data_IF_481570381097
#
_entry.id   IF_481570381097
#
_cell.length_a   1.000
_cell.length_b   1.000
_cell.length_c   1.000
_cell.angle_alpha   90.00
_cell.angle_beta   90.00
_cell.angle_gamma   90.00
#
_symmetry.space_group_name_H-M   'P 1'
#
loop_
_entity.id
_entity.type
_entity.pdbx_description
1 polymer ?
#
# COMPACT_ATOMS: atom_id res chain seq x y z
N UNK A 1 15.65 -24.40 15.72
CA UNK A 1 14.41 -24.76 15.19
C UNK A 1 14.12 -23.74 14.01
N UNK A 2 14.88 -23.76 13.18
CA UNK A 2 14.08 -23.04 12.06
C UNK A 2 12.97 -23.11 11.21
N UNK A 3 12.57 -21.56 11.80
CA UNK A 3 10.75 -21.31 11.43
C UNK A 3 10.96 -20.90 10.48
N UNK A 4 11.82 -20.67 9.55
CA UNK A 4 11.50 -19.25 8.41
C UNK A 4 10.75 -19.15 7.45
N UNK A 5 10.33 -20.10 6.84
CA UNK A 5 9.49 -20.06 5.66
C UNK A 5 7.74 -19.96 6.30
N UNK A 6 7.29 -20.21 7.04
CA UNK A 6 6.16 -19.75 7.59
C UNK A 6 6.19 -18.54 7.84
N UNK A 7 7.30 -17.59 8.46
CA UNK A 7 7.04 -16.29 9.03
C UNK A 7 7.55 -15.27 7.71
N UNK A 8 7.96 -15.93 6.70
CA UNK A 8 8.15 -15.42 5.37
C UNK A 8 6.52 -14.98 4.77
N UNK A 9 6.04 -16.39 4.41
CA UNK A 9 4.69 -15.79 4.18
C UNK A 9 3.46 -14.92 4.93
N UNK A 10 3.66 -15.40 6.41
CA UNK A 10 2.61 -14.60 7.05
C UNK A 10 2.79 -13.29 6.75
N UNK A 11 3.90 -12.72 7.03
CA UNK A 11 4.79 -11.16 6.33
C UNK A 11 3.80 -10.99 5.34
N UNK A 12 4.10 -11.68 4.02
CA UNK A 12 3.14 -11.49 2.83
C UNK A 12 1.92 -11.27 3.28
N UNK A 13 1.26 -11.93 3.71
CA UNK A 13 -0.26 -11.92 4.23
C UNK A 13 -0.74 -10.80 4.82
N UNK A 14 0.18 -10.34 5.94
CA UNK A 14 -0.38 -9.31 6.66
C UNK A 14 -0.07 -8.07 5.90
N UNK A 15 1.10 -7.52 4.91
CA UNK A 15 0.81 -7.05 3.54
C UNK A 15 -0.66 -6.49 2.90
N UNK A 16 -1.12 -8.10 2.72
CA UNK A 16 -2.28 -8.02 1.78
C UNK A 16 -3.18 -7.29 2.87
N UNK A 17 -3.36 -8.15 4.05
CA UNK A 17 -4.31 -7.38 4.88
C UNK A 17 -4.33 -5.57 4.98
N UNK A 18 -3.29 -5.50 5.06
CA UNK A 18 -2.95 -4.30 5.33
C UNK A 18 -3.32 -3.00 4.29
N UNK A 19 -2.94 -3.61 2.91
CA UNK A 19 -3.72 -2.94 1.48
C UNK A 19 -4.68 -2.99 1.62
N UNK A 20 -5.75 -3.90 1.61
CA UNK A 20 -7.38 -4.26 1.72
C UNK A 20 -7.38 -3.04 2.65
N UNK A 21 -7.07 -3.13 3.64
CA UNK A 21 -7.60 -2.02 4.64
C UNK A 21 -7.05 -0.48 4.22
N UNK A 22 -5.77 0.13 3.56
CA UNK A 22 -6.00 1.06 2.90
C UNK A 22 -6.90 1.48 1.55
N UNK A 23 -7.25 0.09 0.93
CA UNK A 23 -8.51 0.22 -0.22
C UNK A 23 -9.57 0.66 0.33
N UNK A 24 -9.69 -0.06 1.43
CA UNK A 24 -10.85 -0.01 2.23
C UNK A 24 -11.38 2.03 2.71
N UNK A 25 -10.44 1.94 3.42
CA UNK A 25 -9.96 3.34 3.42
C UNK A 25 -10.01 4.44 2.56
N UNK A 26 -9.68 4.37 1.51
CA UNK A 26 -9.63 5.53 0.59
C UNK A 26 -10.94 5.45 0.01
N UNK A 27 -11.75 4.02 -0.29
CA UNK A 27 -12.80 4.06 -0.55
C UNK A 27 -13.97 5.01 0.49
N UNK A 28 -13.65 5.12 1.79
CA UNK A 28 -14.34 5.63 2.49
C UNK A 28 -14.13 6.94 2.96
N UNK A 29 -12.83 7.74 2.19
CA UNK A 29 -12.17 8.84 1.86
C UNK A 29 -11.34 8.93 3.27
N UNK A 30 -10.88 8.33 4.11
CA UNK A 30 -10.13 8.52 5.40
C UNK A 30 -9.19 8.35 4.97
N UNK A 31 -8.69 9.61 4.29
CA UNK A 31 -6.65 9.66 4.14
C UNK A 31 -6.46 9.86 5.05
N UNK A 32 -6.49 10.26 6.68
CA UNK A 32 -5.94 10.15 7.81
C UNK A 32 -5.69 8.35 7.91
N UNK A 33 -6.63 7.42 7.60
CA UNK A 33 -6.73 6.11 7.86
C UNK A 33 -5.49 5.38 6.88
N UNK A 34 -5.53 6.31 5.68
CA UNK A 34 -4.41 5.87 4.26
C UNK A 34 -2.87 5.90 5.12
N UNK A 35 -3.02 7.23 5.77
CA UNK A 35 -1.34 7.63 5.77
C UNK A 35 -0.94 6.93 6.93
N UNK A 36 -1.92 6.60 8.20
CA UNK A 36 -1.50 5.70 9.14
C UNK A 36 -1.19 4.18 8.38
N UNK A 37 -1.94 4.20 7.83
CA UNK A 37 -1.93 2.43 7.41
C UNK A 37 -0.83 1.95 6.28
N UNK A 38 -0.29 3.22 5.52
CA UNK A 38 0.94 3.34 4.75
C UNK A 38 2.01 3.08 5.50
N UNK A 39 2.11 4.19 6.54
CA UNK A 39 3.35 3.74 7.77
C UNK A 39 3.37 2.27 8.50
N UNK A 40 2.49 1.93 8.71
CA UNK A 40 2.43 -0.14 9.09
C UNK A 40 2.66 -0.60 8.36
N UNK A 41 2.29 -0.56 6.79
CA UNK A 41 2.71 -1.33 5.48
C UNK A 41 4.44 -1.19 5.22
N UNK A 42 4.93 -0.11 5.21
CA UNK A 42 6.11 0.30 5.43
C UNK A 42 6.93 -0.70 6.39
N UNK A 43 6.90 -0.53 7.57
CA UNK A 43 7.39 -0.89 8.59
C UNK A 43 7.58 -2.61 8.59
N UNK A 44 6.13 -3.20 7.75
CA UNK A 44 5.87 -4.69 7.35
C UNK A 44 7.12 -5.29 5.99
N UNK A 45 7.47 -4.25 5.11
CA UNK A 45 7.65 -4.31 3.99
C UNK A 45 9.38 -4.76 4.39
N UNK A 46 9.60 -3.65 5.33
CA UNK A 46 11.03 -3.41 6.14
C UNK A 46 11.22 -4.91 6.34
N UNK A 47 10.44 -5.61 7.79
CA UNK A 47 10.74 -6.37 7.91
C UNK A 47 10.43 -7.82 6.97
N UNK A 48 9.98 -7.97 6.25
CA UNK A 48 10.20 -9.14 5.00
C UNK A 48 11.57 -8.66 4.67
N UNK A 49 12.02 -7.71 4.17
CA UNK A 49 13.46 -7.65 3.11
C UNK A 49 14.36 -8.22 4.41
N UNK A 50 14.54 -7.93 5.47
CA UNK A 50 15.56 -8.29 6.42
C UNK A 50 15.47 -9.73 6.56
N UNK A 51 13.92 -10.71 6.41
CA UNK A 51 13.85 -12.06 6.52
C UNK A 51 14.72 -12.43 5.18
N UNK A 52 14.83 -12.42 4.19
CA UNK A 52 16.15 -12.48 3.02
C UNK A 52 15.76 -14.09 2.65
N UNK A 53 15.89 -14.21 1.09
CA UNK A 53 15.32 -15.51 0.78
C UNK A 53 14.72 -16.50 0.28
N UNK A 54 14.27 -16.19 -1.10
CA UNK A 54 13.20 -17.40 -1.40
C UNK A 54 13.17 -19.13 -1.33
N UNK A 55 14.45 -19.20 -1.41
CA UNK A 55 15.26 -20.35 -1.63
C UNK A 55 14.29 -21.46 -0.89
N UNK A 56 13.83 -21.68 0.05
CA UNK A 56 13.25 -22.37 0.98
C UNK A 56 11.43 -22.79 0.65
N UNK A 57 11.25 -21.90 -0.35
CA UNK A 57 9.49 -22.20 -0.56
C UNK A 57 9.36 -22.69 -1.68
N UNK A 58 8.73 -23.66 -1.05
CA UNK A 58 8.23 -25.17 -2.24
C UNK A 58 7.06 -24.22 -3.15
N UNK A 59 6.96 -24.81 -4.48
CA UNK A 59 6.32 -24.19 -5.46
C UNK A 59 4.89 -23.49 -5.02
N UNK A 60 3.96 -24.10 -4.32
CA UNK A 60 2.52 -23.78 -3.73
C UNK A 60 2.69 -21.94 -3.00
N UNK A 61 4.20 -22.05 -1.96
CA UNK A 61 3.99 -21.42 -1.51
C UNK A 61 4.59 -19.84 -2.49
N UNK A 62 5.62 -20.22 -3.26
CA UNK A 62 5.78 -19.31 -4.20
C UNK A 62 4.35 -18.53 -4.89
N UNK A 63 3.20 -19.64 -5.46
CA UNK A 63 2.30 -19.39 -6.16
C UNK A 63 1.43 -18.68 -5.08
N UNK A 64 1.89 -18.83 -4.25
CA UNK A 64 0.74 -18.25 -2.86
C UNK A 64 1.38 -16.18 -3.02
N UNK A 65 2.87 -16.72 -2.77
CA UNK A 65 3.18 -15.24 -3.16
C UNK A 65 3.26 -14.32 -4.07
N UNK A 66 3.15 -14.97 -5.31
CA UNK A 66 2.90 -14.15 -6.52
C UNK A 66 1.36 -13.80 -6.88
N UNK A 67 -0.14 -14.94 -6.19
CA UNK A 67 -0.88 -14.18 -5.96
C UNK A 67 -1.45 -12.61 -4.97
N UNK A 68 -0.82 -13.29 -3.37
CA UNK A 68 -0.34 -12.20 -3.06
C UNK A 68 0.51 -10.85 -3.63
N UNK A 69 1.21 -10.40 -4.41
CA UNK A 69 2.20 -9.54 -5.38
C UNK A 69 1.05 -8.58 -6.04
N UNK A 70 0.14 -9.68 -6.72
CA UNK A 70 -0.69 -9.43 -7.72
C UNK A 70 -1.94 -8.51 -7.01
N UNK A 71 -2.64 -9.24 -6.05
CA UNK A 71 -3.46 -8.21 -4.90
C UNK A 71 -3.25 -6.97 -4.62
N UNK A 72 -1.78 -6.78 -4.34
CA UNK A 72 -1.01 -5.53 -4.11
C UNK A 72 -0.82 -5.00 -4.94
N UNK A 73 -0.27 -4.80 -6.34
CA UNK A 73 -0.79 -4.17 -7.26
C UNK A 73 -2.08 -3.37 -7.61
N UNK A 74 -3.32 -4.50 -7.48
CA UNK A 74 -4.49 -4.03 -8.22
C UNK A 74 -4.81 -3.17 -6.85
N UNK A 75 -4.43 -3.88 -5.96
CA UNK A 75 -4.93 -2.39 -4.57
C UNK A 75 -4.58 -0.82 -5.06
N UNK A 76 -3.00 -0.97 -5.07
CA UNK A 76 -2.75 0.21 -5.23
C UNK A 76 -3.21 1.15 -6.33
N UNK A 77 -3.58 0.16 -7.54
CA UNK A 77 -3.89 0.60 -8.47
C UNK A 77 -5.57 1.51 -8.57
N UNK A 78 -6.17 0.51 -7.52
CA UNK A 78 -7.20 1.19 -7.26
C UNK A 78 -7.52 2.25 -6.37
N UNK A 79 -6.80 2.04 -5.19
CA UNK A 79 -6.20 3.84 -4.51
C UNK A 79 -5.81 5.18 -5.01
N UNK A 80 -4.71 4.77 -6.24
CA UNK A 80 -4.31 5.95 -7.54
C UNK A 80 -5.52 6.16 -7.92
N UNK A 81 -6.59 5.41 -8.58
CA UNK A 81 -7.79 5.94 -9.29
C UNK A 81 -8.76 6.82 -8.58
N UNK A 82 -8.97 6.32 -7.31
CA UNK A 82 -10.03 7.39 -5.66
C UNK A 82 -8.69 8.98 -6.17
N UNK A 83 -7.57 8.88 -6.02
CA UNK A 83 -6.91 9.86 -5.33
C UNK A 83 -6.74 10.95 -6.54
N UNK A 84 -6.73 10.13 -7.91
CA UNK A 84 -6.24 11.35 -8.89
C UNK A 84 -7.55 12.64 -9.10
N UNK A 85 -8.75 12.13 -9.29
CA UNK A 85 -9.73 13.12 -9.27
C UNK A 85 -9.71 13.60 -8.49
N UNK A 86 -9.76 13.60 -7.07
CA UNK A 86 -10.10 14.77 -6.15
C UNK A 86 -8.46 15.36 -5.80
N UNK A 87 -7.27 15.62 -6.37
CA UNK A 87 -6.23 15.99 -6.22
C UNK A 87 -6.56 17.02 -7.47
N UNK A 88 -7.31 17.03 -8.82
CA UNK A 88 -7.87 17.43 -9.89
C UNK A 88 -8.57 18.77 -9.45
N UNK A 89 -9.77 18.35 -8.71
CA UNK A 89 -10.78 19.66 -8.12
C UNK A 89 -9.93 19.96 -6.98
N UNK A 90 -9.17 19.74 -5.94
CA UNK A 90 -8.31 20.79 -5.50
C UNK A 90 -7.28 21.74 -6.08
N UNK A 91 -6.71 21.62 -6.78
CA UNK A 91 -5.84 21.87 -8.00
C UNK A 91 -6.48 23.49 -8.23
N UNK A 92 -7.87 23.37 -8.77
CA UNK A 92 -8.67 23.59 -9.48
C UNK A 92 -9.64 24.99 -8.47
N UNK A 93 -9.92 24.34 -7.27
CA UNK A 93 -10.28 25.22 -6.30
C UNK A 93 -9.12 26.58 -5.77
N UNK A 94 -8.04 25.78 -5.60
CA UNK A 94 -7.05 26.62 -5.26
C UNK A 94 -6.18 27.56 -6.38
N UNK A 95 -6.99 28.00 -7.26
CA UNK A 95 -6.71 28.55 -8.41
C UNK A 95 -5.65 29.82 -8.00
N UNK A 96 -5.17 30.22 -8.59
CA UNK A 96 -3.59 30.86 -8.30
C UNK A 96 -3.93 32.34 -8.22
N UNK A 97 -3.37 32.32 -6.77
CA UNK A 97 -3.20 33.32 -5.92
C UNK A 97 -3.11 34.59 -6.87
N UNK A 98 -4.14 35.47 -7.01
CA UNK A 98 -3.99 36.59 -7.94
C UNK A 98 -3.22 37.81 -6.35
N UNK A 99 -1.58 37.31 -7.01
CA UNK A 99 -0.87 38.48 -6.19
C UNK A 99 -1.83 39.75 -7.03
N UNK A 100 -2.58 40.71 -6.48
CA UNK A 100 -2.89 42.11 -6.52
C UNK A 100 -2.01 42.97 -6.15
N UNK A 101 -0.84 43.05 -6.48
CA UNK A 101 0.59 44.11 -6.13
C UNK A 101 -0.36 45.17 -6.55
N UNK A 102 -1.26 45.93 -5.61
CA UNK A 102 -1.29 46.93 -5.59
C UNK A 102 0.12 47.53 -5.34
N UNK A 103 0.36 48.42 -6.15
CA UNK A 103 1.18 49.91 -6.30
C UNK A 103 2.19 50.06 -7.29
#
# INVERSE_FOLDING_TARGET
MSTMPTDLLEHYQAIERTSQAMLDAAQAHDWDAVMRLESACAVLIERLRELGQEGDLTPTERARKQRIMLTLLRHDAQIRELVEPCVDDLWANLGPTRSTLLH
#
